data_IF_157676796756
#
_entry.id   IF_157676796756
#
_cell.length_a   1.000
_cell.length_b   1.000
_cell.length_c   1.000
_cell.angle_alpha   90.00
_cell.angle_beta   90.00
_cell.angle_gamma   90.00
#
_symmetry.space_group_name_H-M   'P 1'
#
loop_
_entity.id
_entity.type
_entity.pdbx_description
1 polymer ?
#
# COMPACT_ATOMS: atom_id res chain seq x y z
N UNK A 1 -14.66 0.52 -8.94
CA UNK A 1 -15.08 0.75 -7.76
C UNK A 1 -13.72 1.62 -6.75
N UNK A 2 -13.96 2.30 -5.88
CA UNK A 2 -12.95 2.29 -4.73
C UNK A 2 -13.15 1.98 -3.46
N UNK A 3 -12.54 1.62 -2.62
CA UNK A 3 -12.69 1.05 -1.14
C UNK A 3 -12.50 2.36 0.28
N UNK A 4 -13.41 2.63 0.97
CA UNK A 4 -13.36 3.26 2.16
C UNK A 4 -12.29 3.16 2.50
N UNK A 5 -11.36 4.02 3.67
CA UNK A 5 -10.45 3.34 4.70
C UNK A 5 -11.50 3.34 6.04
N UNK A 6 -11.47 2.43 6.35
CA UNK A 6 -12.09 2.16 8.01
C UNK A 6 -11.10 1.61 9.02
N UNK A 7 -11.18 1.67 9.94
CA UNK A 7 -10.55 1.23 11.12
C UNK A 7 -10.56 -0.34 11.75
N UNK A 8 -11.85 -1.15 11.68
CA UNK A 8 -11.66 -2.22 11.81
C UNK A 8 -12.82 -2.68 10.73
N UNK A 9 -12.52 -4.41 10.17
CA UNK A 9 -13.02 -5.17 9.72
C UNK A 9 -14.55 -5.33 9.58
N UNK A 10 -15.37 -4.79 8.77
CA UNK A 10 -16.70 -4.71 8.57
C UNK A 10 -17.23 -6.55 9.50
N UNK A 11 -18.11 -6.66 10.25
CA UNK A 11 -18.44 -7.88 10.32
C UNK A 11 -20.21 -8.00 10.07
N UNK A 12 -20.54 -9.43 9.99
CA UNK A 12 -21.88 -9.68 9.22
C UNK A 12 -21.73 -10.42 7.65
N UNK A 13 -22.52 -11.38 7.39
CA UNK A 13 -23.25 -12.42 6.57
C UNK A 13 -23.22 -11.73 5.15
N UNK A 14 -23.48 -10.49 5.34
CA UNK A 14 -23.29 -9.82 3.83
C UNK A 14 -22.12 -9.04 3.20
N UNK A 15 -20.33 -9.51 3.78
CA UNK A 15 -19.32 -9.02 3.31
C UNK A 15 -18.81 -10.26 2.80
N UNK A 16 -18.38 -10.15 1.60
CA UNK A 16 -16.96 -10.88 0.93
C UNK A 16 -15.36 -10.45 1.18
N UNK A 17 -14.85 -10.75 2.00
CA UNK A 17 -13.08 -10.49 2.16
C UNK A 17 -12.22 -11.08 1.00
N UNK A 18 -11.41 -10.13 1.15
CA UNK A 18 -10.45 -10.34 0.04
C UNK A 18 -9.18 -9.59 0.05
N UNK A 19 -8.04 -10.49 -0.02
CA UNK A 19 -6.37 -10.01 0.39
C UNK A 19 -6.45 -8.38 -0.42
N UNK A 20 -6.11 -7.38 -0.02
CA UNK A 20 -5.50 -6.26 -0.41
C UNK A 20 -4.09 -6.56 -1.09
N UNK A 21 -4.13 -6.68 -2.17
CA UNK A 21 -2.94 -6.76 -3.19
C UNK A 21 -2.31 -5.37 -3.27
N UNK A 22 -0.76 -5.43 -2.42
CA UNK A 22 -0.18 -3.94 -2.98
C UNK A 22 0.38 -4.20 -4.55
N UNK A 23 0.11 -3.64 -5.41
CA UNK A 23 0.40 -3.75 -6.80
C UNK A 23 -0.36 -2.61 -7.81
N UNK A 24 -0.67 -2.68 -9.37
CA UNK A 24 -1.12 -2.04 -10.27
C UNK A 24 -2.70 -2.16 -10.50
N UNK A 25 -3.55 -1.68 -9.61
CA UNK A 25 -5.00 -1.97 -10.58
C UNK A 25 -5.00 -1.80 -11.83
N UNK A 26 -5.15 -3.05 -12.53
CA UNK A 26 -5.63 -3.28 -14.06
C UNK A 26 -6.99 -3.88 -14.16
N UNK A 27 -7.86 -3.05 -15.47
CA UNK A 27 -8.69 -3.58 -16.27
C UNK A 27 -8.23 -4.20 -17.35
N UNK A 28 -8.28 -5.57 -17.39
CA UNK A 28 -8.16 -6.26 -18.51
C UNK A 28 -9.18 -6.69 -19.95
N UNK A 29 -9.41 -5.83 -20.75
CA UNK A 29 -10.13 -6.12 -21.66
C UNK A 29 -9.76 -6.87 -22.98
N UNK A 30 -10.44 -7.69 -23.64
CA UNK A 30 -10.28 -8.45 -24.36
C UNK A 30 -11.71 -8.74 -25.73
N UNK A 31 -11.01 -8.42 -26.52
CA UNK A 31 -12.04 -8.82 -27.57
C UNK A 31 -11.76 -9.52 -29.12
N UNK A 32 -11.86 -10.72 -28.98
CA UNK A 32 -11.20 -11.37 -30.07
C UNK A 32 -9.62 -11.54 -30.06
N UNK A 33 -9.15 -11.03 -30.80
CA UNK A 33 -7.67 -11.14 -31.43
C UNK A 33 -6.72 -10.13 -30.14
N UNK A 34 -7.93 -8.49 -29.86
CA UNK A 34 -7.54 -7.27 -29.35
C UNK A 34 -7.38 -7.41 -27.68
N UNK A 35 -6.55 -6.88 -26.88
CA UNK A 35 -6.47 -7.02 -26.14
C UNK A 35 -5.40 -5.60 -25.29
N UNK A 36 -5.92 -5.15 -24.21
CA UNK A 36 -5.63 -3.79 -23.74
C UNK A 36 -5.54 -4.40 -21.97
N UNK A 37 -4.27 -4.01 -21.40
CA UNK A 37 -4.00 -4.06 -20.12
C UNK A 37 -4.41 -2.27 -19.85
N UNK A 38 -5.08 -1.52 -18.88
CA UNK A 38 -5.33 -0.24 -18.49
C UNK A 38 -5.38 -0.28 -16.77
N UNK A 39 -4.68 0.81 -16.63
CA UNK A 39 -4.39 1.29 -15.43
C UNK A 39 -5.93 1.67 -15.10
N UNK A 40 -5.72 2.09 -13.34
CA UNK A 40 -6.59 2.83 -12.50
C UNK A 40 -7.13 4.49 -13.31
N UNK A 41 -5.59 5.13 -14.26
CA UNK A 41 -5.86 6.20 -14.25
C UNK A 41 -5.85 6.13 -16.16
N UNK A 42 -6.24 4.94 -16.45
CA UNK A 42 -6.84 4.83 -17.81
C UNK A 42 -5.40 4.87 -18.91
N UNK A 43 -4.08 4.44 -18.19
CA UNK A 43 -2.78 4.37 -18.99
C UNK A 43 -2.68 2.64 -19.68
N UNK A 44 -2.14 2.64 -20.47
CA UNK A 44 -2.20 1.65 -21.34
C UNK A 44 -0.60 0.99 -20.25
N UNK A 45 -1.09 -0.32 -19.94
CA UNK A 45 -0.05 -1.30 -19.50
C UNK A 45 0.90 -2.73 -20.15
N UNK A 46 -0.51 -2.87 -21.98
CA UNK A 46 0.32 -4.00 -21.98
C UNK A 46 1.49 -4.18 -22.45
N UNK A 47 2.01 -3.01 -22.94
CA UNK A 47 3.41 -3.08 -23.39
C UNK A 47 4.74 -3.70 -22.38
N UNK A 48 4.35 -3.22 -20.88
CA UNK A 48 4.93 -3.38 -19.86
C UNK A 48 4.62 -4.98 -18.98
N UNK A 49 3.91 -5.60 -19.45
CA UNK A 49 3.86 -7.04 -19.29
C UNK A 49 3.29 -7.81 -20.33
N UNK A 50 4.34 -7.99 -20.97
CA UNK A 50 4.04 -8.85 -22.39
C UNK A 50 3.79 -10.09 -21.89
N UNK A 51 4.14 -11.00 -20.73
CA UNK A 51 3.58 -12.05 -20.19
C UNK A 51 2.41 -12.27 -20.13
N UNK A 52 1.55 -11.59 -19.71
CA UNK A 52 0.63 -11.21 -19.18
C UNK A 52 -0.51 -11.08 -20.14
N UNK A 53 -0.26 -10.30 -21.33
CA UNK A 53 -0.72 -10.09 -22.47
C UNK A 53 -0.99 -11.43 -23.47
N UNK A 54 0.21 -11.91 -23.35
CA UNK A 54 0.51 -13.12 -24.09
C UNK A 54 -1.11 -14.24 -23.14
N UNK A 55 -0.58 -14.32 -22.26
CA UNK A 55 -1.60 -15.54 -20.89
C UNK A 55 -3.09 -15.26 -21.20
N UNK A 56 -3.42 -13.96 -20.98
CA UNK A 56 -4.96 -13.74 -21.70
C UNK A 56 -5.51 -13.79 -23.00
N UNK A 57 -4.29 -13.88 -23.69
CA UNK A 57 -4.58 -14.20 -25.54
C UNK A 57 -5.00 -15.71 -25.37
N UNK A 58 -4.25 -16.49 -24.60
CA UNK A 58 -4.23 -17.75 -24.52
C UNK A 58 -5.56 -18.25 -24.06
N UNK A 59 -6.32 -17.35 -23.23
CA UNK A 59 -7.72 -18.04 -23.16
C UNK A 59 -8.68 -18.93 -24.13
N UNK A 60 -9.31 -19.48 -24.06
CA UNK A 60 -10.72 -20.03 -24.37
C UNK A 60 -11.43 -19.08 -24.82
N UNK A 61 -11.82 -18.35 -23.93
CA UNK A 61 -12.92 -16.81 -23.92
C UNK A 61 -12.32 -15.61 -24.52
N UNK A 62 -12.77 -15.71 -26.17
CA UNK A 62 -12.66 -14.33 -26.57
C UNK A 62 -12.81 -13.24 -26.46
N UNK A 63 -13.81 -13.10 -25.56
CA UNK A 63 -14.01 -11.71 -24.83
C UNK A 63 -14.37 -11.82 -23.63
N UNK A 64 -13.55 -11.14 -23.16
CA UNK A 64 -14.34 -10.63 -21.38
C UNK A 64 -13.77 -9.14 -21.04
N UNK A 65 -14.14 -8.61 -19.96
CA UNK A 65 -13.68 -7.62 -18.94
C UNK A 65 -13.12 -8.36 -17.55
N UNK A 66 -11.55 -8.10 -17.34
CA UNK A 66 -11.48 -8.63 -16.09
C UNK A 66 -10.96 -7.09 -14.96
N UNK A 67 -11.09 -7.38 -14.14
CA UNK A 67 -10.65 -6.15 -12.92
C UNK A 67 -9.70 -7.10 -11.94
N UNK A 68 -8.65 -6.85 -11.59
CA UNK A 68 -8.07 -7.16 -11.10
C UNK A 68 -6.45 -6.36 -10.37
N UNK A 69 -5.18 -7.05 -9.80
CA UNK A 69 -4.49 -5.93 -9.42
C UNK A 69 -2.80 -7.04 -10.35
N UNK A 70 -2.51 -6.20 -10.67
CA UNK A 70 -0.75 -6.78 -11.35
C UNK A 70 0.20 -6.44 -10.05
N UNK A 71 0.90 -7.66 -9.68
CA UNK A 71 2.06 -8.16 -8.69
C UNK A 71 2.87 -8.95 -9.67
N UNK A 72 4.12 -8.56 -8.67
CA UNK A 72 5.39 -9.47 -8.78
C UNK A 72 5.76 -10.25 -7.68
N UNK A 73 5.92 -11.71 -8.05
CA UNK A 73 6.51 -12.21 -7.23
C UNK A 73 8.12 -12.05 -6.53
N UNK A 74 8.24 -12.09 -5.68
CA UNK A 74 9.69 -11.95 -5.17
C UNK A 74 9.90 -13.57 -4.13
N UNK A 75 10.09 -14.52 -4.13
CA UNK A 75 10.22 -15.40 -3.33
C UNK A 75 8.92 -16.22 -2.99
N UNK A 76 8.89 -16.06 -1.34
CA UNK A 76 7.32 -16.10 -1.08
C UNK A 76 6.89 -14.99 -0.74
N UNK A 77 7.03 -13.82 -0.67
CA UNK A 77 6.56 -12.34 -0.65
C UNK A 77 6.43 -11.63 -2.16
N UNK A 78 5.44 -10.32 -2.39
CA UNK A 78 5.70 -9.87 -3.40
C UNK A 78 6.55 -8.55 -3.30
N UNK A 79 7.10 -7.99 -4.38
CA UNK A 79 7.82 -7.00 -4.26
C UNK A 79 7.59 -5.96 -5.20
N UNK A 80 6.67 -4.88 -4.62
CA UNK A 80 6.53 -3.82 -5.62
C UNK A 80 7.36 -2.83 -6.19
N UNK A 81 8.77 -2.79 -5.20
CA UNK A 81 9.85 -2.29 -6.23
C UNK A 81 10.07 -2.75 -7.50
N UNK A 82 10.17 -4.35 -7.52
CA UNK A 82 10.26 -5.02 -8.89
C UNK A 82 9.34 -4.78 -9.82
N UNK A 83 7.92 -4.45 -9.45
CA UNK A 83 6.70 -4.06 -10.39
C UNK A 83 6.90 -2.41 -10.93
N UNK A 84 7.39 -1.53 -10.05
CA UNK A 84 8.06 -0.27 -10.10
C UNK A 84 8.88 -0.33 -11.37
N UNK A 85 9.67 -1.38 -11.48
CA UNK A 85 11.22 -1.43 -12.29
C UNK A 85 10.37 -1.76 -13.49
N UNK A 86 9.16 -2.42 -13.99
CA UNK A 86 8.37 -2.82 -14.99
C UNK A 86 8.03 -1.60 -16.17
N UNK A 87 7.63 -0.63 -15.10
CA UNK A 87 7.46 0.47 -15.72
C UNK A 87 9.06 1.22 -16.83
N UNK A 88 9.46 0.83 -17.60
CA UNK A 88 10.66 1.47 -18.36
C UNK A 88 10.52 1.79 -19.90
N UNK A 89 11.06 2.84 -20.39
CA UNK A 89 10.88 2.87 -21.64
C UNK A 89 11.14 1.83 -23.19
N UNK A 90 12.49 0.89 -22.08
CA UNK A 90 13.26 0.38 -23.53
C UNK A 90 12.74 -1.16 -23.35
N UNK A 91 12.63 -1.53 -24.08
CA UNK A 91 11.74 -2.57 -25.48
C UNK A 91 12.57 -3.87 -24.49
N UNK A 92 13.60 -3.55 -24.86
CA UNK A 92 14.54 -4.81 -24.30
C UNK A 92 14.82 -5.00 -22.65
N UNK A 93 15.05 -3.96 -21.77
CA UNK A 93 15.00 -3.94 -20.83
C UNK A 93 13.23 -4.93 -19.76
N UNK A 94 12.22 -4.41 -20.83
CA UNK A 94 11.01 -4.82 -20.23
C UNK A 94 10.95 -6.86 -20.75
N UNK A 95 11.53 -6.64 -21.87
CA UNK A 95 11.80 -8.26 -21.95
C UNK A 95 11.86 -9.11 -21.24
N UNK A 96 13.66 -8.71 -20.77
CA UNK A 96 14.39 -9.15 -19.78
C UNK A 96 13.82 -8.91 -18.23
N UNK A 97 13.26 -8.13 -17.92
CA UNK A 97 12.07 -8.04 -16.60
C UNK A 97 11.10 -9.18 -16.81
N UNK A 98 10.57 -9.39 -18.05
CA UNK A 98 8.82 -10.24 -18.23
C UNK A 98 9.83 -11.88 -17.89
N UNK A 99 10.98 -12.32 -18.10
CA UNK A 99 11.52 -13.44 -18.05
C UNK A 99 12.12 -13.68 -16.34
N UNK A 100 12.75 -12.50 -16.28
CA UNK A 100 13.43 -12.73 -14.21
C UNK A 100 12.83 -12.88 -13.58
N UNK A 101 11.64 -11.31 -13.78
CA UNK A 101 11.08 -11.43 -12.65
C UNK A 101 9.60 -11.53 -13.45
N UNK A 102 8.53 -12.28 -13.90
CA UNK A 102 7.42 -12.19 -14.48
C UNK A 102 5.76 -11.99 -13.78
N UNK A 103 5.18 -11.11 -14.41
CA UNK A 103 4.19 -10.67 -13.04
C UNK A 103 2.84 -11.34 -13.16
N UNK A 104 2.30 -11.37 -11.83
CA UNK A 104 1.05 -11.65 -12.30
C UNK A 104 -0.14 -10.75 -11.93
N UNK A 105 -1.18 -11.22 -12.40
CA UNK A 105 -2.48 -10.74 -12.61
C UNK A 105 -3.57 -11.49 -11.58
N UNK A 106 -3.53 -10.53 -10.60
CA UNK A 106 -4.71 -11.45 -9.48
C UNK A 106 -6.21 -10.68 -9.50
N UNK A 107 -6.96 -11.71 -10.28
CA UNK A 107 -8.49 -11.03 -10.86
C UNK A 107 -9.30 -11.19 -9.76
N UNK A 108 -10.11 -10.15 -9.15
CA UNK A 108 -10.59 -10.45 -8.38
C UNK A 108 -12.66 -9.68 -8.78
N UNK A 109 -12.57 -9.41 -9.90
CA UNK A 109 -13.84 -9.06 -10.38
C UNK A 109 -14.05 -9.08 -11.77
N UNK A 110 -15.13 -9.28 -12.38
CA UNK A 110 -15.53 -10.17 -13.60
C UNK A 110 -16.79 -8.69 -14.41
N UNK A 111 -15.96 -7.98 -15.24
CA UNK A 111 -17.47 -7.34 -15.57
C UNK A 111 -17.77 -7.42 -17.00
N UNK A 112 -17.64 -8.26 -17.84
CA UNK A 112 -18.03 -8.34 -19.55
C UNK A 112 -18.03 -9.81 -19.26
N UNK A 113 -18.95 -10.76 -19.93
CA UNK A 113 -18.42 -12.25 -19.96
C UNK A 113 -18.11 -12.71 -21.69
N UNK A 114 -17.98 -13.87 -21.96
CA UNK A 114 -17.67 -14.28 -23.34
C UNK A 114 -18.69 -13.65 -24.35
N UNK A 115 -20.29 -13.63 -23.88
CA UNK A 115 -21.24 -13.37 -24.59
C UNK A 115 -21.29 -11.64 -24.74
N UNK A 116 -20.23 -10.59 -24.66
CA UNK A 116 -20.25 -9.37 -24.76
C UNK A 116 -21.14 -9.14 -23.44
N UNK A 117 -22.47 -9.73 -22.58
CA UNK A 117 -22.95 -9.11 -22.11
C UNK A 117 -22.03 -8.17 -20.82
N UNK A 118 -22.68 -7.17 -20.35
CA UNK A 118 -22.12 -6.27 -19.18
C UNK A 118 -22.60 -7.29 -18.12
N UNK A 119 -21.94 -7.03 -17.29
CA UNK A 119 -21.89 -7.40 -15.63
C UNK A 119 -22.15 -6.76 -14.65
N UNK A 120 -22.24 -5.43 -14.72
CA UNK A 120 -21.71 -4.28 -13.82
C UNK A 120 -23.20 -4.16 -13.08
N UNK A 121 -24.28 -3.97 -13.60
CA UNK A 121 -25.27 -4.13 -13.34
C UNK A 121 -25.82 -5.70 -12.11
N UNK A 122 -24.82 -6.60 -12.05
CA UNK A 122 -25.40 -7.75 -11.26
C UNK A 122 -24.69 -7.74 -9.85
N UNK A 123 -25.30 -8.57 -8.58
CA UNK A 123 -24.86 -8.64 -7.71
C UNK A 123 -23.17 -8.89 -7.87
N UNK A 124 -22.47 -8.71 -6.12
CA UNK A 124 -21.04 -9.00 -6.84
C UNK A 124 -21.05 -10.48 -6.39
N UNK A 125 -21.83 -11.48 -5.79
CA UNK A 125 -21.62 -12.51 -5.59
C UNK A 125 -22.16 -13.65 -7.13
N UNK A 126 -22.73 -13.05 -7.97
CA UNK A 126 -23.15 -13.50 -8.79
C UNK A 126 -21.87 -12.96 -9.82
N UNK A 127 -21.19 -11.76 -10.19
CA UNK A 127 -20.22 -11.48 -11.08
C UNK A 127 -19.23 -12.63 -10.32
N UNK A 128 -18.85 -12.81 -9.18
CA UNK A 128 -18.22 -13.47 -8.14
C UNK A 128 -17.85 -15.76 -9.09
N UNK A 129 -19.37 -15.74 -8.79
CA UNK A 129 -19.53 -17.05 -9.10
C UNK A 129 -19.25 -16.93 -10.66
N UNK A 130 -19.59 -16.51 -11.55
CA UNK A 130 -19.15 -16.02 -12.83
C UNK A 130 -17.64 -16.29 -13.43
N UNK A 131 -16.87 -15.61 -12.48
CA UNK A 131 -15.28 -15.01 -12.30
C UNK A 131 -15.05 -16.86 -11.86
N UNK A 132 -15.26 -16.96 -10.90
CA UNK A 132 -14.48 -18.51 -10.12
C UNK A 132 -14.89 -19.43 -11.78
N UNK A 133 -15.83 -20.08 -12.20
CA UNK A 133 -16.02 -20.61 -12.97
C UNK A 133 -14.96 -20.55 -14.63
N UNK A 134 -15.14 -19.06 -15.10
CA UNK A 134 -14.32 -18.74 -16.22
C UNK A 134 -12.63 -18.92 -15.92
N UNK A 135 -12.50 -18.59 -14.75
CA UNK A 135 -11.36 -18.82 -14.32
C UNK A 135 -10.78 -20.20 -13.85
N UNK A 136 -11.65 -21.16 -13.88
CA UNK A 136 -11.19 -22.49 -13.74
C UNK A 136 -11.26 -23.24 -15.00
N UNK A 137 -11.99 -22.63 -16.40
CA UNK A 137 -12.10 -23.02 -17.62
C UNK A 137 -11.15 -22.54 -18.30
N UNK A 138 -10.52 -21.60 -18.18
CA UNK A 138 -9.30 -20.87 -18.72
C UNK A 138 -8.28 -20.75 -18.35
N UNK A 139 -8.05 -20.72 -16.99
CA UNK A 139 -6.39 -19.75 -16.10
C UNK A 139 -6.42 -21.41 -15.26
N UNK A 140 -6.89 -22.34 -15.24
CA UNK A 140 -6.33 -23.32 -13.64
C UNK A 140 -5.59 -23.38 -13.60
N UNK A 141 -4.71 -23.65 -14.41
CA UNK A 141 -2.88 -23.68 -14.64
C UNK A 141 -2.18 -22.72 -15.51
N UNK A 142 -2.60 -21.76 -15.23
CA UNK A 142 -2.11 -20.53 -16.17
C UNK A 142 -1.52 -19.93 -15.07
N UNK A 143 0.20 -19.43 -14.46
CA UNK A 143 1.17 -19.13 -13.74
C UNK A 143 1.08 -17.62 -13.26
N UNK A 144 0.23 -16.93 -14.67
CA UNK A 144 0.47 -15.23 -14.48
C UNK A 144 -1.24 -15.07 -14.36
N UNK A 145 -1.74 -15.61 -14.63
CA UNK A 145 -3.65 -15.02 -14.57
C UNK A 145 -3.92 -15.78 -13.28
N UNK A 146 -4.17 -15.42 -12.28
CA UNK A 146 -4.61 -15.93 -11.27
C UNK A 146 -5.94 -15.46 -9.93
N UNK A 147 -7.29 -16.66 -9.79
CA UNK A 147 -8.04 -15.96 -8.85
C UNK A 147 -7.69 -15.78 -7.72
N UNK A 148 -8.15 -14.06 -7.33
CA UNK A 148 -7.72 -13.79 -5.96
C UNK A 148 -8.41 -14.77 -4.60
N UNK A 149 -7.94 -14.67 -3.53
CA UNK A 149 -8.96 -15.56 -2.51
C UNK A 149 -10.06 -14.93 -2.34
N UNK A 150 -10.87 -15.54 -1.94
CA UNK A 150 -12.07 -14.69 -1.26
C UNK A 150 -12.53 -15.57 0.05
N UNK A 151 -13.12 -14.92 1.00
CA UNK A 151 -13.66 -15.99 2.19
C UNK A 151 -15.20 -14.98 2.69
N UNK A 152 -15.68 -15.83 2.99
CA UNK A 152 -17.35 -14.99 3.96
C UNK A 152 -16.39 -14.80 5.43
N UNK A 153 -15.49 -15.54 5.69
CA UNK A 153 -15.04 -15.80 7.26
C UNK A 153 -14.23 -14.61 7.75
N UNK A 154 -14.86 -14.11 8.99
CA UNK A 154 -14.28 -13.36 9.52
C UNK A 154 -13.04 -13.57 9.97
N UNK A 155 -12.58 -14.33 11.14
CA UNK A 155 -11.72 -14.99 11.02
C UNK A 155 -10.71 -15.17 10.16
N UNK A 156 -10.68 -16.04 8.99
CA UNK A 156 -10.00 -15.41 7.64
C UNK A 156 -9.32 -14.30 7.43
N UNK A 157 -10.23 -13.26 7.18
CA UNK A 157 -9.94 -12.13 6.97
C UNK A 157 -9.29 -11.17 7.97
N UNK A 158 -8.66 -11.86 9.15
CA UNK A 158 -8.42 -11.57 10.54
C UNK A 158 -7.04 -11.55 10.16
N UNK A 159 -6.78 -13.10 10.26
CA UNK A 159 -5.73 -14.05 9.91
C UNK A 159 -4.85 -13.26 8.75
N UNK A 160 -5.83 -13.05 7.28
CA UNK A 160 -5.00 -12.03 6.20
C UNK A 160 -4.81 -10.72 6.78
N UNK A 161 -5.43 -9.80 7.65
CA UNK A 161 -4.83 -8.53 8.09
C UNK A 161 -4.06 -8.62 9.07
N UNK A 162 -3.75 -9.91 9.46
CA UNK A 162 -2.49 -9.99 10.41
C UNK A 162 -1.11 -10.03 9.83
N UNK A 163 -1.24 -10.84 8.63
CA UNK A 163 -0.27 -11.74 7.90
C UNK A 163 0.01 -10.61 7.09
N UNK A 164 -0.66 -9.35 7.10
CA UNK A 164 -0.28 -7.99 5.72
C UNK A 164 0.97 -7.89 5.98
N UNK A 165 1.75 -7.24 4.98
CA UNK A 165 3.10 -6.71 4.72
C UNK A 165 4.44 -7.86 4.05
N UNK A 166 3.67 -8.84 3.92
CA UNK A 166 4.42 -9.72 2.88
C UNK A 166 3.36 -10.07 1.34
N UNK A 167 3.48 -8.60 1.04
CA UNK A 167 2.87 -8.68 -0.74
C UNK A 167 1.23 -8.22 -0.62
N UNK A 168 0.46 -8.29 0.48
CA UNK A 168 -0.51 -7.72 1.10
C UNK A 168 -0.57 -6.46 1.54
N UNK A 169 -1.65 -5.35 1.49
CA UNK A 169 -1.36 -4.27 2.32
C UNK A 169 -2.67 -4.05 3.36
N UNK A 170 -3.26 -5.08 3.98
CA UNK A 170 -4.77 -5.56 4.51
C UNK A 170 -5.46 -6.48 3.67
N UNK A 171 -6.69 -5.77 4.04
CA UNK A 171 -8.07 -6.85 3.43
C UNK A 171 -9.04 -5.84 2.64
N UNK A 172 -9.85 -6.11 1.93
CA UNK A 172 -10.69 -5.34 1.32
C UNK A 172 -12.27 -6.30 1.87
N UNK A 173 -13.13 -5.86 2.37
CA UNK A 173 -14.31 -6.05 2.74
C UNK A 173 -15.34 -5.44 1.26
N UNK A 174 -15.91 -6.15 0.93
CA UNK A 174 -17.07 -5.96 -0.34
C UNK A 174 -18.12 -6.26 0.17
N UNK A 175 -19.36 -6.06 0.14
CA UNK A 175 -20.98 -5.85 0.16
C UNK A 175 -21.31 -7.03 -1.17
N UNK A 176 -21.63 -8.23 -0.72
CA UNK A 176 -21.87 -9.05 -1.82
C UNK A 176 -23.18 -8.92 -2.89
N UNK A 177 -24.01 -8.14 -2.08
CA UNK A 177 -25.19 -7.84 -2.89
C UNK A 177 -25.03 -6.04 -4.00
N UNK A 178 -24.05 -5.86 -3.95
CA UNK A 178 -23.56 -4.18 -4.74
C UNK A 178 -23.10 -4.55 -6.11
N UNK A 179 -23.84 -3.66 -6.58
CA UNK A 179 -23.44 -3.55 -8.64
C UNK A 179 -21.75 -3.20 -8.60
N UNK A 180 -21.71 -3.17 -9.60
CA UNK A 180 -20.24 -2.58 -9.99
C UNK A 180 -20.35 -1.24 -9.99
N UNK A 181 -20.16 -0.03 -9.55
CA UNK A 181 -19.83 1.16 -9.67
C UNK A 181 -18.86 1.75 -10.05
N UNK A 182 -18.14 2.16 -11.02
CA UNK A 182 -17.00 3.18 -10.93
C UNK A 182 -16.85 4.15 -10.51
N UNK A 183 -15.63 4.79 -9.81
CA UNK A 183 -15.77 5.72 -8.62
C UNK A 183 -16.66 5.86 -7.26
N UNK A 184 -17.62 4.78 -7.01
CA UNK A 184 -17.98 4.78 -5.62
C UNK A 184 -17.54 3.96 -4.90
N UNK A 185 -17.48 4.63 -3.82
CA UNK A 185 -16.90 3.97 -2.30
C UNK A 185 -17.64 3.38 -0.91
N UNK A 186 -18.88 3.41 -1.59
CA UNK A 186 -19.87 2.96 -0.27
C UNK A 186 -20.03 1.10 -0.52
N UNK A 187 -19.69 0.48 -1.18
CA UNK A 187 -20.00 -0.90 -1.40
C UNK A 187 -18.44 -1.59 -1.25
N UNK A 188 -17.54 -0.61 -0.78
CA UNK A 188 -16.27 -1.48 -0.74
C UNK A 188 -15.54 -0.76 0.94
N UNK A 189 -15.03 -1.32 1.27
CA UNK A 189 -14.09 -1.01 2.69
C UNK A 189 -12.98 -1.95 2.48
N UNK A 190 -11.49 -0.86 3.03
CA UNK A 190 -10.58 -0.97 2.88
C UNK A 190 -9.58 -1.07 4.18
N UNK A 191 -9.17 -2.01 5.52
CA UNK A 191 -8.69 -1.90 6.40
C UNK A 191 -7.26 -2.68 5.95
N UNK A 192 -6.59 -1.77 6.81
CA UNK A 192 -4.80 -2.11 6.55
C UNK A 192 -4.22 -2.14 8.34
N UNK A 193 -3.51 -2.99 8.34
CA UNK A 193 -2.82 -2.95 9.54
C UNK A 193 -2.36 -1.92 10.35
N UNK A 194 -2.57 -1.15 11.60
CA UNK A 194 -1.84 -0.15 12.13
C UNK A 194 -0.52 -0.27 13.14
N UNK A 195 0.57 -0.37 12.04
CA UNK A 195 1.63 0.02 12.62
C UNK A 195 2.11 1.44 13.07
N UNK A 196 2.83 1.13 13.97
CA UNK A 196 3.41 2.61 14.83
C UNK A 196 4.94 1.97 14.87
N UNK A 197 5.69 3.17 14.53
CA UNK A 197 7.27 3.20 15.59
C UNK A 197 7.41 4.64 16.30
N UNK A 198 8.19 4.26 17.65
CA UNK A 198 9.01 5.80 18.10
C UNK A 198 10.32 6.13 17.07
N UNK A 199 10.36 7.42 16.62
CA UNK A 199 10.91 7.89 15.85
C UNK A 199 11.47 8.78 16.30
N UNK A 200 13.11 9.29 16.71
CA UNK A 200 14.00 10.37 16.76
C UNK A 200 13.73 11.68 15.69
N UNK A 201 13.47 12.73 16.70
CA UNK A 201 13.10 13.56 15.35
C UNK A 201 14.45 14.63 15.59
N UNK A 202 14.94 14.06 13.94
CA UNK A 202 16.76 14.37 13.60
C UNK A 202 16.37 15.68 12.85
N UNK A 203 15.42 16.08 12.38
CA UNK A 203 15.34 17.57 11.78
C UNK A 203 14.15 18.10 11.68
N UNK A 204 13.73 19.05 10.45
CA UNK A 204 12.59 19.56 10.62
C UNK A 204 12.55 20.66 9.18
N UNK A 205 11.30 20.54 8.17
CA UNK A 205 11.17 21.43 7.30
C UNK A 205 10.36 22.64 7.46
N UNK A 206 10.35 23.53 6.99
CA UNK A 206 9.50 24.47 7.04
C UNK A 206 8.32 24.47 6.26
N UNK A 207 6.91 24.98 6.66
CA UNK A 207 5.78 24.30 5.41
C UNK A 207 5.89 25.46 3.87
N UNK A 208 5.55 25.42 3.24
CA UNK A 208 6.05 26.42 1.89
C UNK A 208 5.24 27.58 2.10
N UNK A 209 6.13 28.60 1.79
CA UNK A 209 5.99 29.88 1.98
C UNK A 209 5.77 30.60 3.34
N UNK A 210 6.47 29.38 4.64
CA UNK A 210 6.22 29.89 5.86
C UNK A 210 6.93 29.67 6.50
N UNK A 211 7.52 30.25 7.99
CA UNK A 211 8.64 30.15 8.68
C UNK A 211 7.58 29.30 10.00
N UNK A 212 6.72 29.01 9.63
CA UNK A 212 6.24 27.33 10.40
C UNK A 212 6.62 26.08 10.09
N UNK A 213 6.80 25.58 10.94
CA UNK A 213 6.88 24.13 10.86
C UNK A 213 5.92 23.35 9.77
N UNK A 214 6.36 22.44 8.89
CA UNK A 214 5.52 21.89 7.61
C UNK A 214 5.56 20.48 7.79
N UNK A 215 7.17 19.45 8.49
CA UNK A 215 7.34 18.38 8.50
C UNK A 215 8.47 17.91 9.62
N UNK A 216 8.01 17.12 10.23
CA UNK A 216 9.03 16.85 10.80
C UNK A 216 10.16 15.13 9.96
N UNK A 217 11.28 15.54 10.08
CA UNK A 217 12.10 14.11 9.60
C UNK A 217 13.03 13.50 10.90
N UNK A 218 12.11 12.14 10.68
CA UNK A 218 12.11 11.11 11.82
C UNK A 218 13.50 10.33 11.18
N UNK A 219 14.07 9.74 12.33
CA UNK A 219 15.41 8.77 12.24
C UNK A 219 15.14 8.13 13.10
N UNK A 220 15.92 6.32 12.95
CA UNK A 220 16.16 5.02 13.59
C UNK A 220 17.72 5.12 13.68
N UNK A 221 18.16 4.71 14.86
CA UNK A 221 19.33 4.13 14.96
C UNK A 221 19.49 2.38 14.54
N UNK A 222 20.82 2.50 13.73
CA UNK A 222 20.90 1.26 13.43
C UNK A 222 21.72 0.60 14.85
N UNK A 223 22.76 -0.63 14.45
CA UNK A 223 23.20 -1.64 15.63
C UNK A 223 24.77 -0.94 16.29
N UNK A 224 25.06 0.02 15.31
CA UNK A 224 26.42 1.03 15.12
C UNK A 224 26.06 2.00 15.75
N UNK A 225 25.12 2.57 16.40
CA UNK A 225 24.09 3.77 16.90
C UNK A 225 24.57 5.26 16.15
N UNK A 226 24.43 4.82 14.59
CA UNK A 226 24.23 6.08 13.91
C UNK A 226 22.71 5.74 13.90
N UNK A 227 22.51 7.57 13.48
CA UNK A 227 20.74 7.88 13.37
C UNK A 227 20.57 7.64 12.35
N UNK A 228 19.68 6.74 11.59
CA UNK A 228 19.13 7.35 9.82
C UNK A 228 17.95 7.96 9.88
N UNK A 229 17.92 8.71 8.81
CA UNK A 229 16.76 9.19 7.95
C UNK A 229 15.89 8.10 7.68
N UNK A 230 14.17 7.73 8.22
CA UNK A 230 13.77 6.71 7.46
C UNK A 230 12.39 7.31 6.91
N UNK A 231 12.19 8.59 6.78
CA UNK A 231 10.96 9.35 6.61
C UNK A 231 10.84 10.67 6.81
N UNK A 232 9.67 11.29 6.73
CA UNK A 232 8.89 12.80 7.73
C UNK A 232 7.80 12.13 7.38
N UNK A 233 7.18 12.94 8.51
CA UNK A 233 5.91 13.21 9.33
C UNK A 233 5.24 15.07 8.75
N UNK A 234 4.16 14.86 8.41
CA UNK A 234 3.90 16.78 7.46
C UNK A 234 1.98 16.64 8.25
N UNK A 235 1.33 15.17 8.56
CA UNK A 235 0.26 15.35 9.29
C UNK A 235 0.32 16.22 10.50
N UNK A 236 0.39 17.48 10.99
CA UNK A 236 1.26 18.05 12.52
C UNK A 236 -0.82 19.13 12.56
N UNK A 237 -1.40 18.41 12.02
CA UNK A 237 -2.94 19.23 12.20
C UNK A 237 -3.64 19.52 13.47
N UNK A 238 -3.48 18.54 14.52
CA UNK A 238 -3.55 18.84 16.08
C UNK A 238 -2.57 19.24 16.91
N UNK A 239 -1.47 19.69 16.12
CA UNK A 239 -0.30 20.48 16.97
C UNK A 239 -0.46 22.22 16.51
N UNK A 240 -0.06 23.05 17.73
CA UNK A 240 0.38 24.14 17.52
C UNK A 240 1.94 24.21 16.92
N UNK A 241 1.29 24.56 15.58
CA UNK A 241 2.95 24.83 14.77
C UNK A 241 3.71 25.83 15.17
N UNK A 242 3.34 27.27 15.69
CA UNK A 242 3.81 28.01 15.67
C UNK A 242 4.80 27.88 16.82
N UNK A 243 4.44 27.82 18.11
CA UNK A 243 4.63 26.84 19.90
C UNK A 243 5.78 25.61 19.62
N UNK A 244 5.23 24.82 18.59
CA UNK A 244 6.46 23.81 18.24
C UNK A 244 7.76 23.97 17.04
N UNK A 245 7.27 25.21 16.46
CA UNK A 245 8.60 25.50 15.85
C UNK A 245 9.26 26.91 16.29
N UNK A 246 8.81 27.42 17.33
CA UNK A 246 9.90 28.13 18.79
C UNK A 246 10.74 26.71 19.07
N UNK A 247 10.02 25.82 19.74
CA UNK A 247 10.54 24.70 20.18
C UNK A 247 11.65 23.85 19.08
N UNK A 248 11.65 23.64 18.14
CA UNK A 248 12.45 23.33 17.13
C UNK A 248 13.86 24.20 17.06
N UNK A 249 13.55 25.39 16.92
CA UNK A 249 14.83 26.60 16.80
C UNK A 249 15.53 26.52 17.73
N UNK A 250 15.09 26.27 19.25
CA UNK A 250 15.68 26.43 19.97
C UNK A 250 16.96 24.69 20.28
N UNK A 251 16.58 23.98 19.54
CA UNK A 251 16.96 22.33 19.25
C UNK A 251 17.99 22.26 18.17
N UNK A 252 17.96 23.31 17.39
CA UNK A 252 18.64 23.37 15.96
C UNK A 252 20.12 23.20 16.22
N UNK A 253 20.79 22.07 15.75
CA UNK A 253 22.12 21.49 15.90
C UNK A 253 23.10 20.88 14.77
N UNK A 254 24.06 20.88 14.12
CA UNK A 254 24.23 19.68 13.23
C UNK A 254 24.95 18.46 13.78
N UNK A 255 24.94 17.58 13.46
CA UNK A 255 24.79 17.04 12.20
C UNK A 255 23.22 16.58 12.24
N UNK A 256 22.44 16.33 13.17
CA UNK A 256 21.28 16.07 12.99
C UNK A 256 20.79 14.57 13.37
N UNK A 257 21.27 13.87 12.00
CA UNK A 257 21.45 12.65 11.59
C UNK A 257 23.11 12.16 11.57
N UNK A 258 23.20 11.43 12.22
CA UNK A 258 24.83 10.92 12.12
C UNK A 258 25.13 9.91 11.04
N UNK A 259 24.30 9.02 10.17
CA UNK A 259 24.18 8.12 9.37
C UNK A 259 23.63 8.84 8.35
N UNK A 260 22.80 8.22 7.61
CA UNK A 260 22.05 8.55 6.18
C UNK A 260 21.42 9.60 6.31
N UNK A 261 21.54 10.61 5.41
CA UNK A 261 20.72 12.26 5.79
C UNK A 261 19.61 11.78 5.25
N UNK A 262 18.89 12.99 4.59
CA UNK A 262 17.89 13.94 3.74
C UNK A 262 18.58 14.28 2.82
N UNK A 263 17.90 13.70 1.53
CA UNK A 263 18.59 14.37 0.46
C UNK A 263 19.59 14.29 -0.52
N UNK A 264 19.92 12.72 -0.64
CA UNK A 264 20.58 12.01 -0.99
C UNK A 264 19.84 11.88 -2.36
N UNK A 265 20.41 11.41 -3.07
CA UNK A 265 20.16 10.82 -4.90
C UNK A 265 18.94 10.15 -4.66
N UNK A 266 17.85 10.41 -5.24
CA UNK A 266 16.72 9.39 -5.52
C UNK A 266 16.09 10.28 -6.38
N UNK A 267 15.54 9.00 -7.42
CA UNK A 267 14.37 9.56 -8.30
C UNK A 267 13.29 10.77 -8.11
N UNK A 268 13.07 10.66 -6.70
CA UNK A 268 11.97 11.71 -6.17
C UNK A 268 12.76 12.94 -5.28
N UNK A 269 14.06 12.97 -5.48
CA UNK A 269 14.18 13.72 -4.57
C UNK A 269 14.39 15.13 -5.48
N UNK A 270 13.74 16.36 -4.87
CA UNK A 270 13.84 17.76 -5.44
C UNK A 270 14.25 18.90 -4.95
N UNK A 271 14.79 20.16 -4.93
CA UNK A 271 15.41 21.35 -4.45
C UNK A 271 15.26 21.16 -2.71
N UNK A 272 13.42 20.83 -2.61
CA UNK A 272 12.94 21.19 -1.59
C UNK A 272 13.49 20.15 -0.51
N UNK A 273 13.85 18.94 -1.43
CA UNK A 273 14.20 17.87 -0.34
C UNK A 273 15.51 18.17 0.56
N UNK A 274 16.74 18.87 -0.34
CA UNK A 274 17.63 18.98 0.60
C UNK A 274 17.41 20.13 1.75
N UNK A 275 16.67 20.98 1.22
CA UNK A 275 16.52 22.14 2.30
C UNK A 275 15.35 21.57 3.91
N UNK A 276 16.77 21.38 5.07
CA UNK A 276 15.94 21.31 5.85
C UNK A 276 17.17 22.00 7.16
N UNK A 277 16.87 21.95 8.32
CA UNK A 277 17.16 22.01 9.63
C UNK A 277 17.46 20.69 10.89
N UNK A 278 18.71 20.97 11.26
CA UNK A 278 19.04 19.10 11.25
C UNK A 278 18.61 19.96 13.19
N UNK A 279 18.49 19.01 13.65
CA UNK A 279 18.11 18.70 15.24
C UNK A 279 18.86 18.30 16.12
N UNK A 280 19.30 18.54 17.15
CA UNK A 280 19.71 17.61 18.24
C UNK A 280 18.81 16.29 18.57
N UNK A 281 19.30 15.01 18.79
CA UNK A 281 18.49 14.15 18.46
C UNK A 281 17.80 14.19 20.52
N UNK A 282 16.72 14.95 20.47
CA UNK A 282 16.11 14.95 22.04
C UNK A 282 14.88 13.95 21.79
N UNK A 283 14.28 14.85 21.09
CA UNK A 283 12.65 14.38 20.72
C UNK A 283 12.25 13.41 20.10
N UNK A 284 11.56 12.17 21.06
CA UNK A 284 11.10 11.43 20.18
C UNK A 284 9.36 11.50 19.80
N UNK A 285 8.71 11.15 18.71
CA UNK A 285 7.68 11.02 17.97
C UNK A 285 7.23 9.20 18.17
N UNK A 286 5.87 9.29 18.55
CA UNK A 286 5.28 7.77 17.69
C UNK A 286 4.63 8.44 16.39
N UNK A 287 4.80 7.59 15.40
CA UNK A 287 4.27 7.70 14.37
C UNK A 287 3.55 6.22 13.86
N UNK A 288 2.47 6.64 13.11
CA UNK A 288 2.10 5.97 12.34
C UNK A 288 2.33 5.47 10.70
N UNK A 289 2.47 4.24 10.22
CA UNK A 289 2.97 4.57 8.88
C UNK A 289 2.69 2.98 8.54
N UNK A 290 2.36 3.18 6.64
CA UNK A 290 2.07 2.07 6.20
C UNK A 290 2.83 0.99 5.49
N UNK A 291 3.74 1.37 5.22
CA UNK A 291 4.55 0.44 4.22
C UNK A 291 6.25 0.83 4.66
N UNK A 292 7.41 -0.11 4.53
CA UNK A 292 8.62 0.21 4.55
C UNK A 292 9.28 -0.27 3.45
N UNK A 293 9.91 0.37 2.69
CA UNK A 293 10.96 -0.44 1.69
C UNK A 293 12.41 0.29 1.74
N UNK A 294 13.58 -0.72 2.11
CA UNK A 294 14.75 -0.31 2.24
C UNK A 294 15.17 0.54 3.65
N UNK A 295 14.41 0.23 4.39
CA UNK A 295 14.72 0.86 6.18
C UNK A 295 14.16 2.07 6.00
N UNK A 296 13.33 2.11 5.06
CA UNK A 296 12.55 3.95 4.77
C UNK A 296 11.20 3.69 4.96
N UNK A 297 9.92 4.53 5.42
CA UNK A 297 8.52 4.94 4.82
C UNK A 297 8.51 4.96 3.57
N UNK A 298 8.12 4.17 3.08
CA UNK A 298 7.51 4.68 1.65
C UNK A 298 6.41 5.98 1.24
N UNK A 299 5.79 6.02 2.38
CA UNK A 299 5.06 7.05 2.55
C UNK A 299 5.06 8.04 3.66
N UNK A 300 4.68 9.13 3.61
CA UNK A 300 4.40 9.95 5.10
C UNK A 300 3.49 9.64 5.67
N UNK A 301 4.33 9.63 7.20
CA UNK A 301 3.72 8.98 8.60
C UNK A 301 2.88 10.08 8.91
N UNK A 302 1.70 9.80 9.54
CA UNK A 302 0.81 10.23 10.33
C UNK A 302 1.21 10.56 11.75
N UNK A 303 1.81 11.58 12.39
CA UNK A 303 1.53 12.24 14.27
C UNK A 303 0.87 11.33 15.03
N UNK A 304 0.92 10.64 15.67
CA UNK A 304 -0.04 9.70 17.01
C UNK A 304 0.66 10.46 18.05
N UNK A 305 1.81 11.01 18.58
CA UNK A 305 1.33 11.52 19.83
C UNK A 305 3.30 11.85 19.99
N UNK A 306 3.76 12.36 20.72
CA UNK A 306 4.91 12.56 21.52
C UNK A 306 5.30 11.67 22.26
N UNK A 307 6.55 11.48 22.83
CA UNK A 307 7.13 10.05 23.63
C UNK A 307 8.44 10.63 24.33
N UNK A 308 7.77 11.79 25.61
CA UNK A 308 8.77 12.21 26.37
C UNK A 308 8.86 11.32 27.55
N UNK A 309 8.85 9.99 27.60
CA UNK A 309 8.73 8.88 28.36
C UNK A 309 9.69 7.80 27.38
N UNK A 310 10.39 8.42 26.80
CA UNK A 310 11.40 7.42 25.61
C UNK A 310 12.80 8.13 25.13
N UNK A 311 14.05 7.52 25.39
CA UNK A 311 14.79 7.97 25.28
C UNK A 311 15.07 7.64 23.49
N UNK A 312 15.74 8.93 23.19
CA UNK A 312 16.23 8.35 21.77
C UNK A 312 17.10 7.10 20.80
N UNK A 313 17.87 7.04 21.58
CA UNK A 313 18.38 5.48 21.58
C UNK A 313 17.90 4.28 21.09
N UNK A 314 16.65 4.09 22.25
CA UNK A 314 15.83 3.20 22.35
C UNK A 314 14.79 3.37 20.91
N UNK A 315 14.95 4.29 19.86
CA UNK A 315 14.46 4.17 18.99
C UNK A 315 15.23 3.60 17.56
N UNK A 316 14.83 2.36 17.32
CA UNK A 316 15.92 1.82 16.61
C UNK A 316 15.28 0.92 15.32
N UNK A 317 16.22 0.70 14.38
CA UNK A 317 15.74 0.48 13.04
C UNK A 317 14.59 -1.41 13.06
N UNK A 318 15.18 -1.94 14.32
CA UNK A 318 14.58 -3.15 14.16
C UNK A 318 12.73 -2.90 14.51
N UNK A 319 12.49 -2.04 14.87
CA UNK A 319 10.78 -1.55 14.90
C UNK A 319 10.09 -1.42 13.87
N UNK A 320 10.68 -1.62 12.33
CA UNK A 320 10.03 -1.35 11.05
C UNK A 320 9.97 -2.70 10.67
N UNK A 321 10.72 -3.66 11.03
CA UNK A 321 10.43 -5.19 10.54
C UNK A 321 9.50 -5.78 12.05
N UNK A 322 9.69 -5.30 13.20
CA UNK A 322 8.25 -6.19 14.14
C UNK A 322 6.49 -6.10 13.59
N UNK A 323 6.56 -6.88 13.78
CA UNK A 323 4.83 -6.95 14.09
C UNK A 323 4.18 -6.35 14.63
N UNK A 324 4.28 -5.58 15.27
CA UNK A 324 3.10 -4.75 16.38
C UNK A 324 1.99 -4.58 15.89
N UNK A 325 0.96 -5.09 15.46
CA UNK A 325 -0.36 -4.93 15.55
C UNK A 325 -0.56 -4.39 17.14
N UNK A 326 -1.18 -2.89 17.21
CA UNK A 326 -1.54 -2.18 18.22
C UNK A 326 -3.39 -2.83 18.10
N UNK A 327 -3.59 -3.98 18.72
CA UNK A 327 -4.71 -3.92 19.05
C UNK A 327 -4.85 -3.61 20.47
N UNK A 328 -5.86 -2.55 20.07
CA UNK A 328 -6.14 -1.87 22.14
C UNK A 328 -7.03 -2.32 22.24
N UNK A 329 -7.23 -3.56 23.42
CA UNK A 329 -8.32 -4.10 23.91
C UNK A 329 -9.29 -2.89 23.67
N UNK A 330 -10.77 -2.33 23.47
CA UNK A 330 -11.54 -1.80 23.64
C UNK A 330 -11.29 -1.61 25.52
N UNK A 331 -11.80 -0.49 25.90
CA UNK A 331 -12.09 -0.43 27.18
C UNK A 331 -13.32 -0.93 27.51
N UNK A 332 -13.11 -2.09 28.71
CA UNK A 332 -14.30 -2.55 28.87
C UNK A 332 -15.52 -1.81 28.99
N UNK A 333 -16.57 -1.50 28.70
CA UNK A 333 -17.61 -0.56 29.60
C UNK A 333 -18.14 -1.30 30.71
N UNK A 334 -17.75 -0.34 31.49
CA UNK A 334 -18.51 -0.44 32.83
C UNK A 334 -19.57 -0.14 32.85
N UNK A 335 -20.62 -1.60 33.00
CA UNK A 335 -21.81 -1.25 33.59
C UNK A 335 -21.88 -0.83 34.81
N UNK A 336 -22.63 0.34 34.90
CA UNK A 336 -22.84 1.45 36.30
C UNK A 336 -24.07 -0.20 36.33
N UNK A 337 -24.48 -0.09 37.70
CA UNK A 337 -25.69 -0.96 38.75
C UNK A 337 -26.83 -0.52 38.21
#
# INVERSE_FOLDING_TARGET
MDALSVQQIPSGGEWLYEPKWDGFRCLAFRDGVNLQLQSKSGQRLDRYFPELAQALLRSKERRFVLDGEIVVPAGKTLSFDALLMRIHPAASRIKKLAEETPARLMVFDFLCDGAGKSLLGLPLEERRKRLERTMAENFARNPFVQLSPSTGRLAVAQRWLADAGAGTDGIIAKLRTAEYRPGDRSAMQKVKPRRSADCVVGGFRYAEGSTEVGSLLLGLYDRKQLLHHVGFCSGLKAVNRAGLTKKLERLVQAPGFTGRAPGGPSRWSTKRSSQWKPLKAKLVVEVGFDHVTNERFRHGTRFLRWRPDKVPNQCRMEQLHQKKSILRKAPAQKREP
#
